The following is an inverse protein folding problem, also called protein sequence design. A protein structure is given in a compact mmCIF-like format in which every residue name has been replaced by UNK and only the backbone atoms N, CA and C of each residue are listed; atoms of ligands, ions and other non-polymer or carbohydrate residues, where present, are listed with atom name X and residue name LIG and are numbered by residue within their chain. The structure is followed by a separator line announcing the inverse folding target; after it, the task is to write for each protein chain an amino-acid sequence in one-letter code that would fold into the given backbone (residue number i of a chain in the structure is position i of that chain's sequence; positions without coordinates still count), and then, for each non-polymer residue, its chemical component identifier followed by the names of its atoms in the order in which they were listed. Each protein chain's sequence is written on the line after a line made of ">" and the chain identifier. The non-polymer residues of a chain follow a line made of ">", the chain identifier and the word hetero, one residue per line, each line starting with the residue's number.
data_IF_064105430905
#
_entry.id   IF_064105430905
#
_cell.length_a   1.000
_cell.length_b   1.000
_cell.length_c   1.000
_cell.angle_alpha   90.00
_cell.angle_beta   90.00
_cell.angle_gamma   90.00
#
_symmetry.space_group_name_H-M   'P 1'
#
loop_
_entity.id
_entity.type
_entity.pdbx_description
1 polymer ?
#
# COMPACT_ATOMS: atom_id res chain seq x y z
N UNK A 1 20.47 -26.32 -1.12
CA UNK A 1 20.64 -25.55 0.17
C UNK A 1 20.66 -23.90 -0.25
N UNK A 2 19.97 -23.45 -0.25
CA UNK A 2 19.75 -21.52 -0.73
C UNK A 2 18.36 -21.52 -0.72
N UNK A 3 17.83 -20.24 -0.16
CA UNK A 3 17.74 -19.70 0.73
C UNK A 3 16.22 -19.29 1.45
N UNK A 4 16.24 -19.19 2.72
CA UNK A 4 15.17 -18.54 3.89
C UNK A 4 13.78 -18.70 3.02
N UNK A 5 12.48 -19.20 3.10
CA UNK A 5 11.19 -19.10 3.04
C UNK A 5 10.97 -18.16 4.73
N UNK A 6 11.63 -16.97 4.96
CA UNK A 6 11.43 -16.07 5.98
C UNK A 6 9.68 -16.37 5.78
N UNK A 7 8.94 -16.48 6.87
CA UNK A 7 7.74 -16.08 6.92
C UNK A 7 7.28 -14.70 6.08
N UNK A 8 6.28 -15.62 5.08
CA UNK A 8 5.72 -14.95 4.24
C UNK A 8 4.40 -13.72 5.14
N UNK A 9 4.97 -12.69 5.30
CA UNK A 9 3.77 -11.69 6.26
C UNK A 9 2.54 -11.69 5.05
N UNK A 10 1.35 -11.65 5.66
CA UNK A 10 0.30 -11.92 4.76
C UNK A 10 0.08 -10.53 3.88
N UNK A 11 0.35 -10.51 2.80
CA UNK A 11 -0.11 -9.75 2.07
C UNK A 11 -1.37 -8.59 2.13
N UNK A 12 -0.95 -8.21 2.64
CA UNK A 12 -2.29 -6.93 3.00
C UNK A 12 -2.49 -6.49 1.49
N UNK A 13 -3.88 -6.46 1.04
CA UNK A 13 -3.81 -5.83 -0.19
C UNK A 13 -4.06 -4.25 0.14
N UNK A 14 -3.99 -3.20 -0.71
CA UNK A 14 -4.17 -1.90 -0.70
C UNK A 14 -5.75 -1.61 -1.09
N UNK A 15 -6.81 -1.58 -0.02
CA UNK A 15 -7.90 -1.43 -0.78
C UNK A 15 -8.31 0.23 -0.87
N UNK A 16 -7.94 1.12 -0.58
CA UNK A 16 -7.94 2.30 -0.27
C UNK A 16 -7.32 3.21 -2.06
N UNK A 17 -6.21 2.26 -2.64
CA UNK A 17 -6.14 2.23 -3.79
C UNK A 17 -6.88 1.73 -4.96
N UNK A 18 -7.20 0.64 -4.54
CA UNK A 18 -8.49 0.28 -5.39
C UNK A 18 -9.36 0.74 -5.28
N UNK A 19 -9.90 1.91 -4.27
CA UNK A 19 -11.19 2.28 -4.37
C UNK A 19 -11.18 3.07 -4.99
N UNK A 20 -9.85 4.20 -4.86
CA UNK A 20 -8.83 5.17 -5.83
C UNK A 20 -9.75 4.88 -7.02
N UNK A 21 -8.92 4.17 -7.20
CA UNK A 21 -9.05 3.52 -8.91
C UNK A 21 -10.50 3.66 -9.62
N UNK A 22 -11.26 2.87 -8.40
CA UNK A 22 -12.38 2.88 -8.95
C UNK A 22 -13.38 3.64 -9.26
N UNK A 23 -13.46 4.58 -7.43
CA UNK A 23 -14.18 5.66 -7.75
C UNK A 23 -14.04 6.92 -8.88
N UNK A 24 -13.02 6.71 -9.63
CA UNK A 24 -12.76 7.58 -11.07
C UNK A 24 -12.97 6.63 -12.67
N UNK A 25 -13.57 5.29 -12.27
CA UNK A 25 -13.88 4.46 -13.34
C UNK A 25 -12.78 3.85 -14.15
N UNK A 26 -11.75 3.60 -13.55
CA UNK A 26 -10.78 3.37 -13.86
C UNK A 26 -10.72 1.92 -14.06
N UNK A 27 -9.71 1.74 -15.14
CA UNK A 27 -8.81 0.13 -15.18
C UNK A 27 -7.30 0.01 -14.94
N UNK A 28 -6.54 -1.06 -14.06
CA UNK A 28 -5.68 -1.20 -14.13
C UNK A 28 -4.76 -0.89 -14.94
N UNK A 29 -5.05 -0.57 -16.13
CA UNK A 29 -4.02 -0.42 -17.77
C UNK A 29 -4.33 0.99 -17.99
N UNK A 30 -5.59 1.60 -17.47
CA UNK A 30 -5.58 3.39 -17.40
C UNK A 30 -4.57 3.90 -16.30
N UNK A 31 -4.48 3.16 -15.25
CA UNK A 31 -3.79 4.15 -14.22
C UNK A 31 -2.28 3.51 -14.42
N UNK A 32 -1.80 1.94 -15.25
CA UNK A 32 -0.79 2.46 -15.50
C UNK A 32 -0.36 3.48 -17.09
N UNK A 33 -0.78 3.38 -17.85
CA UNK A 33 -0.73 4.07 -18.29
C UNK A 33 -0.67 5.71 -18.21
N UNK A 34 -1.62 6.10 -17.68
CA UNK A 34 -0.92 7.41 -16.64
C UNK A 34 0.44 7.47 -15.92
N UNK A 35 0.77 6.59 -15.33
CA UNK A 35 1.66 6.55 -15.00
C UNK A 35 2.93 6.37 -15.49
N UNK A 36 3.08 6.08 -16.58
CA UNK A 36 3.75 5.06 -17.41
C UNK A 36 4.35 4.17 -17.28
N UNK A 37 4.00 2.95 -16.59
CA UNK A 37 4.43 1.87 -16.12
C UNK A 37 2.95 0.93 -16.91
N UNK A 38 3.21 -0.66 -16.12
CA UNK A 38 2.33 -1.58 -16.87
C UNK A 38 1.30 -1.82 -15.70
N UNK A 39 0.41 -2.50 -16.23
CA UNK A 39 -0.61 -2.93 -15.15
C UNK A 39 -0.36 -4.01 -14.42
N UNK A 40 0.52 -5.06 -14.79
CA UNK A 40 0.90 -5.80 -14.01
C UNK A 40 1.88 -4.99 -13.08
N UNK A 41 2.20 -4.19 -12.53
CA UNK A 41 3.04 -3.67 -11.44
C UNK A 41 1.63 -2.81 -10.93
N UNK A 42 0.33 -2.37 -11.26
CA UNK A 42 -0.19 -1.88 -10.62
C UNK A 42 -0.92 -2.82 -9.89
N UNK A 43 -1.82 -4.00 -10.37
CA UNK A 43 -2.02 -5.02 -9.77
C UNK A 43 -1.04 -5.91 -8.66
N UNK A 44 -0.09 -5.84 -8.56
CA UNK A 44 1.01 -6.27 -7.80
C UNK A 44 1.28 -5.26 -6.63
N UNK A 45 0.55 -3.75 -6.71
CA UNK A 45 0.82 -2.82 -5.54
C UNK A 45 -0.44 -2.88 -4.92
N UNK A 46 -1.74 -2.91 -5.54
CA UNK A 46 -3.02 -3.10 -4.80
C UNK A 46 -3.22 -4.58 -4.66
N UNK A 47 -2.07 -5.53 -4.63
CA UNK A 47 -2.21 -6.90 -3.95
C UNK A 47 -1.45 -7.01 -3.04
N UNK A 48 -0.87 -5.79 -2.44
CA UNK A 48 0.20 -6.19 -1.90
C UNK A 48 1.72 -6.50 -1.68
N UNK A 49 1.40 -7.04 -3.28
CA UNK A 49 2.70 -8.19 -4.09
C UNK A 49 4.19 -7.34 -4.03
N UNK A 50 4.25 -6.08 -4.00
CA UNK A 50 5.26 -5.39 -4.13
C UNK A 50 5.06 -4.02 -3.67
N UNK A 51 5.69 -3.01 -3.00
CA UNK A 51 6.04 -1.81 -3.16
C UNK A 51 6.05 -1.16 -3.97
N UNK A 52 5.67 -0.16 -4.13
CA UNK A 52 5.69 0.84 -5.25
C UNK A 52 6.99 1.80 -4.74
N UNK A 53 7.60 1.88 -5.68
CA UNK A 53 9.11 2.70 -5.53
C UNK A 53 8.53 4.69 -4.85
N UNK A 54 9.55 5.05 -4.24
CA UNK A 54 8.87 6.78 -4.07
C UNK A 54 8.82 7.53 -4.98
N UNK A 55 9.52 6.97 -6.75
CA UNK A 55 8.54 8.13 -7.63
C UNK A 55 7.67 7.72 -8.13
N UNK A 56 6.90 6.02 -8.10
CA UNK A 56 5.80 5.59 -8.04
C UNK A 56 4.34 6.40 -7.03
N UNK A 57 5.20 6.06 -6.01
CA UNK A 57 4.21 6.61 -5.04
C UNK A 57 4.11 8.37 -4.79
N UNK A 58 5.23 8.96 -4.92
CA UNK A 58 4.42 10.58 -5.59
C UNK A 58 3.65 10.48 -6.85
N UNK A 59 3.81 9.92 -7.72
CA UNK A 59 3.09 10.04 -9.05
C UNK A 59 1.33 9.64 -7.91
N UNK A 60 1.36 8.45 -7.77
CA UNK A 60 -0.10 7.71 -7.16
C UNK A 60 -0.82 8.82 -6.37
N UNK A 61 0.30 9.30 -5.45
CA UNK A 61 -0.46 10.46 -4.41
C UNK A 61 -1.59 11.70 -5.85
N UNK A 62 -0.27 11.93 -6.37
CA UNK A 62 -0.48 13.15 -7.80
C UNK A 62 -1.69 13.07 -8.59
N UNK A 63 -1.98 11.82 -8.87
CA UNK A 63 -2.71 11.31 -9.77
C UNK A 63 -4.39 11.20 -8.84
N UNK A 64 -4.28 10.51 -7.83
CA UNK A 64 -5.43 10.31 -7.38
C UNK A 64 -6.09 11.75 -5.98
N UNK A 65 -5.04 12.85 -6.09
CA UNK A 65 -5.03 13.99 -4.88
C UNK A 65 -5.12 13.31 -3.26
N UNK A 66 -4.35 12.29 -3.38
CA UNK A 66 -4.28 11.58 -1.80
C UNK A 66 -3.06 11.22 -1.54
N UNK A 67 -3.04 11.30 -0.06
CA UNK A 67 -1.26 10.81 0.82
C UNK A 67 -1.66 9.46 0.48
N UNK A 68 -0.30 9.33 0.85
CA UNK A 68 0.29 7.98 0.86
C UNK A 68 -0.32 6.92 2.15
N UNK A 69 -0.93 7.27 2.89
CA UNK A 69 -1.92 6.93 4.16
C UNK A 69 -3.56 6.45 3.34
N UNK A 70 -4.22 7.62 2.71
CA UNK A 70 -4.88 7.46 1.84
C UNK A 70 -4.93 6.43 0.75
N UNK A 71 -3.69 6.12 0.57
CA UNK A 71 -3.69 4.86 -0.40
C UNK A 71 -3.03 3.72 0.06
N UNK A 72 -2.97 3.62 1.23
CA UNK A 72 -2.24 2.08 2.03
C UNK A 72 -1.16 2.29 1.26
N UNK A 73 -0.49 3.16 0.81
CA UNK A 73 0.87 3.11 0.51
C UNK A 73 2.05 3.74 1.67
N UNK A 74 1.69 4.24 2.60
CA UNK A 74 2.27 4.34 3.95
C UNK A 74 2.63 3.02 4.77
N UNK A 75 4.03 2.82 5.29
CA UNK A 75 4.40 1.89 6.24
C UNK A 75 3.57 1.61 7.39
N UNK A 76 3.03 0.51 7.00
CA UNK A 76 1.78 0.21 8.68
C UNK A 76 2.74 1.05 9.57
N UNK A 77 1.55 1.44 10.54
CA UNK A 77 2.26 1.80 11.46
C UNK A 77 2.56 1.14 12.66
N UNK A 78 3.81 1.15 13.18
CA UNK A 78 4.71 0.46 14.22
C UNK A 78 2.81 -0.13 15.10
N UNK A 79 2.17 -1.56 15.19
CA UNK A 79 1.64 -1.75 16.53
C UNK A 79 1.91 -1.60 17.58
N UNK A 80 1.83 0.00 17.98
CA UNK A 80 2.02 0.48 19.47
C UNK A 80 1.96 -0.47 20.39
N UNK A 81 2.39 -1.28 20.98
CA UNK A 81 1.55 -2.50 22.12
C UNK A 81 0.92 -1.03 23.34
N UNK A 82 -0.47 -0.79 22.85
CA UNK A 82 -1.04 -0.33 24.33
C UNK A 82 -0.58 -0.47 25.41
N UNK A 83 0.32 0.79 25.75
CA UNK A 83 0.91 0.51 27.31
C UNK A 83 -0.32 0.96 27.72
N UNK A 84 -0.99 -0.24 28.50
CA UNK A 84 -1.76 -0.18 29.39
C UNK A 84 -1.25 0.00 30.79
N UNK A 85 -1.69 1.04 30.71
CA UNK A 85 -1.23 2.26 31.83
C UNK A 85 -1.47 1.35 33.19
N UNK A 86 -0.14 1.27 33.86
CA UNK A 86 -0.11 0.42 35.65
C UNK A 86 -0.49 2.46 35.80
N UNK A 87 -1.92 2.38 36.15
CA UNK A 87 -2.37 3.10 37.16
C UNK A 87 -1.92 2.52 38.63
N UNK A 88 -1.18 3.35 39.48
CA UNK A 88 -0.85 2.40 40.92
C UNK A 88 -2.25 2.51 41.95
N UNK A 89 -2.29 1.89 42.47
CA UNK A 89 -2.68 1.77 43.83
C UNK A 89 -1.28 1.01 45.40
N UNK A 90 -1.14 1.37 46.09
CA UNK A 90 -1.39 2.20 46.91
C UNK A 90 -0.55 1.56 47.99
#
# INVERSE_FOLDING_TARGET
>A
MSSNRSVEEPLRPRVRLVEARMSRGWSQQEVAERLGTTHVNVSRWERGVTKPNPYFRRKLCRLFGLTEEELDLAPAPPEVPERRGQEGEG
#
